data_IF_732239591491
#
_entry.id   IF_732239591491
#
_cell.length_a   1.000
_cell.length_b   1.000
_cell.length_c   1.000
_cell.angle_alpha   90.00
_cell.angle_beta   90.00
_cell.angle_gamma   90.00
#
_symmetry.space_group_name_H-M   'P 1'
#
loop_
_entity.id
_entity.type
_entity.pdbx_description
1 polymer ?
#
# COMPACT_ATOMS: atom_id res chain seq x y z
N UNK A 1 49.03 70.32 -21.65
CA UNK A 1 48.65 71.45 -20.73
C UNK A 1 47.99 70.59 -19.30
N UNK A 2 48.98 70.45 -18.42
CA UNK A 2 48.48 70.19 -17.04
C UNK A 2 47.82 68.83 -16.55
N UNK A 3 48.81 68.13 -16.29
CA UNK A 3 48.96 66.83 -14.98
C UNK A 3 49.09 67.37 -13.60
N UNK A 4 48.38 67.07 -12.64
CA UNK A 4 48.84 67.15 -11.51
C UNK A 4 48.39 66.02 -11.00
N UNK A 5 48.77 65.68 -9.28
CA UNK A 5 49.69 64.89 -8.84
C UNK A 5 49.97 63.86 -7.86
N UNK A 6 50.43 62.76 -7.72
CA UNK A 6 51.08 61.50 -6.84
C UNK A 6 50.03 61.77 -5.46
N UNK A 7 48.73 60.91 -5.59
CA UNK A 7 48.74 60.19 -4.43
C UNK A 7 49.20 59.21 -3.24
N UNK A 8 49.65 59.15 -2.46
CA UNK A 8 50.80 58.40 -2.03
C UNK A 8 49.81 57.16 -0.98
N UNK A 9 50.23 56.34 -1.56
CA UNK A 9 50.23 54.74 -0.60
C UNK A 9 50.07 54.59 0.43
N UNK A 10 49.08 54.73 1.58
CA UNK A 10 48.87 54.27 3.36
C UNK A 10 48.97 53.03 3.23
N UNK A 11 49.71 52.02 3.57
CA UNK A 11 49.88 50.86 3.95
C UNK A 11 49.66 50.50 5.42
N UNK A 12 48.23 49.74 5.26
CA UNK A 12 47.41 49.70 6.74
C UNK A 12 47.49 47.73 6.63
N UNK A 13 48.00 47.24 7.89
CA UNK A 13 48.70 46.17 7.98
C UNK A 13 47.28 45.89 8.72
N UNK A 14 46.46 44.86 8.18
CA UNK A 14 45.55 44.22 8.73
C UNK A 14 45.69 42.37 9.40
N UNK A 15 45.86 42.75 10.81
CA UNK A 15 46.29 41.66 11.81
C UNK A 15 45.12 40.36 10.91
N UNK A 16 45.64 38.81 10.64
CA UNK A 16 44.19 38.16 10.31
C UNK A 16 44.52 37.48 11.67
N UNK A 17 43.11 37.58 12.19
CA UNK A 17 42.31 36.90 13.39
C UNK A 17 42.01 35.41 12.40
N UNK A 18 43.05 34.33 13.00
CA UNK A 18 42.60 32.60 12.64
C UNK A 18 41.29 32.48 13.56
N UNK A 19 40.08 32.69 12.98
CA UNK A 19 38.68 31.81 13.70
C UNK A 19 38.95 31.01 12.79
N UNK A 20 39.38 30.04 14.48
CA UNK A 20 38.79 28.31 14.40
C UNK A 20 37.60 28.11 14.13
N UNK A 21 36.22 28.04 13.66
CA UNK A 21 35.08 27.86 13.34
C UNK A 21 35.20 26.12 13.48
N UNK A 22 34.89 26.16 14.83
CA UNK A 22 34.86 24.28 15.03
C UNK A 22 33.60 24.29 14.77
N UNK A 23 33.74 23.16 13.44
CA UNK A 23 32.57 22.41 12.55
C UNK A 23 32.17 21.36 13.40
N UNK A 24 30.89 21.59 14.21
CA UNK A 24 30.04 20.03 14.58
C UNK A 24 29.12 20.05 13.49
N UNK A 25 30.07 18.93 13.14
CA UNK A 25 29.04 18.12 12.05
C UNK A 25 28.50 17.34 13.19
N UNK A 26 27.38 17.63 13.08
CA UNK A 26 25.95 16.95 13.43
C UNK A 26 26.29 15.41 12.82
N UNK A 27 26.31 14.15 13.13
CA UNK A 27 26.33 12.77 12.78
C UNK A 27 25.26 12.28 12.37
N UNK A 28 24.47 12.61 11.40
CA UNK A 28 23.27 12.38 10.37
C UNK A 28 23.12 10.97 11.04
N UNK A 29 22.73 10.20 12.12
CA UNK A 29 22.11 8.93 12.01
C UNK A 29 21.47 8.60 10.88
N UNK A 30 22.43 7.79 9.73
CA UNK A 30 21.81 7.40 8.66
C UNK A 30 20.79 6.27 8.92
N UNK A 31 19.58 6.36 8.21
CA UNK A 31 18.23 5.19 8.86
C UNK A 31 19.23 4.01 8.52
N UNK A 32 18.83 2.89 9.39
CA UNK A 32 19.68 1.71 9.41
C UNK A 32 18.90 0.97 8.17
N UNK A 33 19.81 0.49 7.56
CA UNK A 33 19.31 -0.20 6.65
C UNK A 33 18.32 -1.55 6.87
N UNK A 34 16.97 -1.54 6.43
CA UNK A 34 16.31 -2.07 6.92
C UNK A 34 16.52 -3.64 6.61
N UNK A 35 17.33 -4.20 7.47
CA UNK A 35 17.77 -5.77 7.83
C UNK A 35 15.98 -6.46 6.84
N UNK A 36 17.20 -7.82 5.83
CA UNK A 36 15.86 -8.70 5.31
C UNK A 36 15.01 -9.12 6.32
N UNK A 37 13.85 -9.30 6.26
CA UNK A 37 13.01 -10.18 7.19
C UNK A 37 13.25 -11.43 7.47
N UNK A 38 13.89 -12.11 8.26
CA UNK A 38 13.33 -13.29 8.52
C UNK A 38 12.28 -13.75 8.57
N UNK A 39 12.38 -15.70 8.35
CA UNK A 39 10.99 -15.82 8.27
C UNK A 39 10.34 -15.76 9.82
N UNK A 40 8.89 -15.78 9.73
CA UNK A 40 7.84 -15.01 10.50
C UNK A 40 8.18 -13.65 10.85
N UNK A 41 9.01 -12.86 10.73
CA UNK A 41 9.57 -11.30 10.61
C UNK A 41 8.42 -10.24 9.76
N UNK A 42 7.53 -9.77 10.09
CA UNK A 42 7.16 -8.81 9.48
C UNK A 42 7.59 -7.82 9.00
N UNK A 43 7.27 -7.79 7.37
CA UNK A 43 8.59 -6.27 7.18
C UNK A 43 8.01 -5.18 7.58
N UNK A 44 8.40 -4.00 6.94
CA UNK A 44 8.71 -2.91 8.14
C UNK A 44 7.78 -2.24 7.30
N UNK A 45 6.38 -2.58 6.76
CA UNK A 45 5.66 -1.58 5.69
C UNK A 45 5.03 -0.57 6.08
N UNK A 46 5.36 0.19 5.15
CA UNK A 46 3.93 1.50 5.07
C UNK A 46 2.71 1.11 4.99
N UNK A 47 1.78 1.28 6.24
CA UNK A 47 0.67 0.86 5.54
C UNK A 47 -0.14 2.64 5.75
N UNK A 48 -1.42 2.69 5.25
CA UNK A 48 -2.51 3.82 4.22
C UNK A 48 -3.94 4.04 5.41
N UNK A 49 -3.77 4.86 5.94
CA UNK A 49 -5.06 5.62 6.30
C UNK A 49 -6.08 5.36 5.51
N UNK A 50 -7.45 5.48 5.78
CA UNK A 50 -8.61 5.92 4.82
C UNK A 50 -8.64 7.14 4.70
N UNK A 51 -8.59 7.41 3.70
CA UNK A 51 -8.81 9.16 3.21
C UNK A 51 -9.99 9.69 3.34
N UNK A 52 -10.19 11.02 4.73
CA UNK A 52 -11.22 11.38 4.80
C UNK A 52 -11.56 13.28 3.96
N UNK A 53 -13.05 13.45 3.63
CA UNK A 53 -13.05 14.59 2.65
C UNK A 53 -12.37 15.67 2.95
N UNK A 54 -12.47 15.98 4.76
CA UNK A 54 -11.99 17.15 4.77
C UNK A 54 -10.50 17.35 4.75
N UNK A 55 -9.98 16.24 4.05
CA UNK A 55 -8.07 16.14 3.67
C UNK A 55 -8.45 16.70 2.05
N UNK A 56 -7.94 18.04 2.05
CA UNK A 56 -7.51 18.24 0.81
C UNK A 56 -6.30 17.39 -0.24
N UNK A 57 -6.99 16.93 -1.34
CA UNK A 57 -5.75 15.74 -1.66
C UNK A 57 -5.28 16.72 -2.76
N UNK A 58 -5.12 18.13 -3.36
CA UNK A 58 -4.58 18.77 -4.13
C UNK A 58 -3.31 18.55 -4.16
N UNK A 59 -2.56 18.33 -5.49
CA UNK A 59 -1.25 18.19 -5.83
C UNK A 59 -0.40 16.70 -5.01
N UNK A 60 -1.58 16.04 -4.04
CA UNK A 60 -1.05 14.90 -3.92
C UNK A 60 -0.55 13.82 -4.99
N UNK A 61 0.02 12.76 -4.93
CA UNK A 61 0.66 11.62 -5.98
C UNK A 61 -0.83 10.60 -6.00
N UNK A 62 -1.53 10.27 -7.06
CA UNK A 62 -2.53 9.47 -7.11
C UNK A 62 -2.34 8.22 -7.63
N UNK A 63 -2.72 6.87 -7.75
CA UNK A 63 -2.59 5.37 -8.50
C UNK A 63 -3.73 4.77 -7.63
N UNK A 64 -3.81 3.44 -8.85
CA UNK A 64 -4.85 2.76 -8.99
C UNK A 64 -4.40 1.88 -7.77
N UNK A 65 -5.04 1.30 -6.95
CA UNK A 65 -5.16 0.59 -5.42
C UNK A 65 -5.49 -0.70 -6.18
N UNK A 66 -4.37 -1.75 -6.06
CA UNK A 66 -4.29 -2.79 -7.01
C UNK A 66 -5.42 -4.02 -5.49
N UNK A 67 -5.85 -4.86 -6.25
CA UNK A 67 -6.60 -5.74 -5.08
C UNK A 67 -6.15 -7.37 -5.51
N UNK A 68 -4.54 -7.57 -4.96
CA UNK A 68 -3.59 -8.47 -4.96
C UNK A 68 -3.19 -9.22 -3.94
N UNK A 69 -2.08 -9.72 -3.86
CA UNK A 69 -1.27 -9.71 -2.28
C UNK A 69 -0.22 -9.07 -2.56
N UNK A 70 0.03 -7.90 -1.41
CA UNK A 70 1.03 -7.12 -0.68
C UNK A 70 2.05 -8.13 -0.38
N UNK A 71 3.61 -7.86 -1.31
CA UNK A 71 4.68 -8.61 -1.58
C UNK A 71 5.83 -7.36 -0.81
N UNK A 72 6.65 -7.97 -0.38
CA UNK A 72 7.69 -7.18 -0.02
C UNK A 72 8.96 -7.89 -0.38
N UNK A 73 10.16 -7.50 -2.02
CA UNK A 73 10.83 -8.08 -2.28
C UNK A 73 12.48 -7.47 -1.36
N UNK A 74 12.91 -8.57 -0.88
CA UNK A 74 14.10 -8.25 0.18
C UNK A 74 15.43 -8.12 -0.50
N UNK A 75 15.51 -8.35 -2.63
CA UNK A 75 16.52 -8.47 -3.15
C UNK A 75 16.77 -9.96 -3.70
N UNK A 76 16.67 -10.65 -2.78
CA UNK A 76 16.58 -12.20 -2.88
C UNK A 76 15.43 -13.05 -2.85
N UNK A 77 14.45 -13.23 -2.19
CA UNK A 77 12.42 -13.70 -2.17
C UNK A 77 11.68 -12.26 -1.62
N UNK A 78 10.45 -13.22 -1.65
CA UNK A 78 9.30 -12.43 -1.52
C UNK A 78 8.95 -12.64 -0.29
N UNK A 79 7.94 -12.06 0.24
CA UNK A 79 7.75 -11.82 1.50
C UNK A 79 6.08 -11.61 1.61
N UNK A 80 5.02 -12.01 2.52
CA UNK A 80 4.05 -11.66 2.31
C UNK A 80 3.77 -10.61 3.66
N UNK A 81 2.88 -9.71 3.64
CA UNK A 81 2.40 -8.70 4.78
C UNK A 81 3.11 -9.20 6.33
N UNK A 82 2.61 -10.65 6.42
CA UNK A 82 2.75 -11.30 7.84
C UNK A 82 4.24 -11.49 7.92
N UNK A 83 5.04 -11.92 6.59
CA UNK A 83 6.19 -12.45 6.74
C UNK A 83 6.85 -13.68 6.49
N UNK A 84 5.42 -14.31 5.81
CA UNK A 84 5.56 -15.63 5.46
C UNK A 84 6.37 -15.94 3.91
N UNK A 85 7.08 -16.66 3.52
CA UNK A 85 7.77 -16.79 2.78
C UNK A 85 6.45 -17.12 1.06
N UNK A 86 6.44 -15.94 0.00
CA UNK A 86 5.91 -16.69 -1.14
C UNK A 86 6.91 -17.37 -2.42
N UNK A 87 6.52 -18.43 -2.48
CA UNK A 87 7.48 -19.14 -3.24
C UNK A 87 6.57 -18.66 -4.89
N UNK A 88 7.73 -18.09 -5.15
CA UNK A 88 7.61 -17.63 -6.85
C UNK A 88 8.60 -18.44 -7.63
N UNK A 89 8.08 -18.74 -8.97
CA UNK A 89 9.43 -19.59 -9.75
C UNK A 89 10.45 -18.55 -10.17
N UNK A 90 11.72 -19.53 -10.57
CA UNK A 90 12.71 -19.02 -10.87
C UNK A 90 13.16 -17.90 -11.96
N UNK A 91 12.32 -18.48 -12.84
CA UNK A 91 12.26 -17.25 -14.15
C UNK A 91 11.37 -15.96 -13.43
N UNK A 92 10.45 -16.06 -12.63
CA UNK A 92 9.97 -14.73 -11.81
C UNK A 92 10.70 -13.95 -11.31
N UNK A 93 11.78 -14.50 -10.30
CA UNK A 93 12.44 -14.19 -9.35
C UNK A 93 13.59 -13.44 -10.41
N UNK A 94 14.20 -14.09 -11.12
CA UNK A 94 14.91 -13.45 -12.22
C UNK A 94 15.40 -12.11 -12.59
N UNK A 95 13.36 -11.61 -13.35
CA UNK A 95 13.26 -10.20 -13.36
C UNK A 95 13.19 -9.32 -12.59
N UNK A 96 13.08 -9.84 -11.06
CA UNK A 96 13.55 -8.58 -10.52
C UNK A 96 14.55 -7.93 -10.09
N UNK A 97 15.07 -7.03 -9.85
CA UNK A 97 16.04 -6.51 -9.24
C UNK A 97 17.26 -6.66 -8.04
N UNK A 98 18.13 -7.79 -8.09
CA UNK A 98 18.75 -8.25 -7.17
C UNK A 98 19.31 -6.85 -6.05
N UNK A 99 19.59 -7.47 -4.95
CA UNK A 99 19.96 -6.49 -3.86
C UNK A 99 19.44 -5.17 -3.47
N UNK A 100 17.81 -4.33 -4.07
CA UNK A 100 17.38 -3.79 -4.37
C UNK A 100 15.70 -4.11 -3.17
N UNK A 101 15.42 -3.45 -2.62
CA UNK A 101 14.24 -3.99 -1.78
C UNK A 101 13.28 -2.79 -2.36
N UNK A 102 11.95 -3.50 -2.76
CA UNK A 102 10.92 -3.10 -3.50
C UNK A 102 9.65 -3.40 -2.66
N UNK A 103 8.61 -2.83 -2.44
CA UNK A 103 7.48 -2.54 -2.15
C UNK A 103 6.13 -2.64 -2.52
N UNK A 104 5.47 -3.59 -3.39
CA UNK A 104 4.32 -4.22 -4.37
C UNK A 104 3.42 -4.68 -4.16
N UNK A 105 2.66 -5.28 -4.91
CA UNK A 105 1.35 -5.87 -4.70
C UNK A 105 1.70 -7.46 -5.87
N UNK A 106 1.17 -8.24 -5.85
CA UNK A 106 1.65 -9.35 -6.96
C UNK A 106 -0.26 -9.08 -7.06
N UNK A 107 -0.24 -9.42 -8.67
CA UNK A 107 -1.88 -9.00 -8.48
C UNK A 107 -1.95 -9.75 -10.72
N UNK A 108 -3.15 -10.29 -11.06
CA UNK A 108 -2.83 -10.80 -12.25
C UNK A 108 -4.17 -9.87 -12.64
N UNK A 109 -5.05 -9.24 -12.71
CA UNK A 109 -5.86 -8.44 -12.98
C UNK A 109 -7.30 -8.08 -12.41
N UNK A 110 -7.98 -7.32 -12.35
CA UNK A 110 -9.36 -6.38 -12.11
C UNK A 110 -10.51 -7.60 -11.55
N UNK A 111 -10.52 -7.83 -10.35
CA UNK A 111 -11.81 -8.61 -10.01
C UNK A 111 -11.10 -10.22 -10.00
N UNK A 112 -9.61 -10.95 -9.79
CA UNK A 112 -9.22 -12.00 -9.74
C UNK A 112 -8.52 -12.16 -8.81
N UNK A 113 -9.00 -11.56 -7.32
CA UNK A 113 -8.08 -11.84 -5.75
C UNK A 113 -8.00 -12.90 -5.66
N UNK A 114 -8.97 -13.61 -5.58
CA UNK A 114 -9.46 -15.29 -5.07
C UNK A 114 -8.46 -16.39 -6.27
N UNK A 115 -8.50 -15.92 -7.30
CA UNK A 115 -7.80 -16.42 -8.01
C UNK A 115 -6.03 -16.31 -8.21
N UNK A 116 -5.83 -14.96 -7.99
CA UNK A 116 -4.39 -14.19 -7.37
C UNK A 116 -3.65 -14.94 -6.37
N UNK A 117 -4.75 -15.02 -5.24
CA UNK A 117 -4.69 -15.74 -3.88
C UNK A 117 -4.62 -17.17 -4.25
N UNK A 118 -4.96 -18.38 -5.19
CA UNK A 118 -4.71 -19.58 -5.37
C UNK A 118 -3.34 -19.96 -5.85
N UNK A 119 -2.47 -19.02 -6.80
CA UNK A 119 -1.49 -19.53 -7.39
C UNK A 119 -0.44 -18.73 -6.09
N UNK A 120 -0.09 -17.20 -6.00
CA UNK A 120 0.75 -16.91 -5.24
C UNK A 120 0.62 -17.65 -3.96
N UNK A 121 0.12 -18.07 -3.16
CA UNK A 121 0.07 -18.67 -1.86
C UNK A 121 0.58 -20.57 -1.74
N UNK A 122 0.57 -20.76 -3.18
CA UNK A 122 0.80 -22.39 -3.23
C UNK A 122 2.51 -22.33 -2.91
N UNK A 123 2.74 -23.39 -2.13
CA UNK A 123 4.29 -23.86 -1.81
C UNK A 123 4.88 -24.51 -2.80
N UNK A 124 4.10 -24.70 -4.42
CA UNK A 124 4.72 -25.79 -5.96
C UNK A 124 4.17 -24.30 -6.66
N UNK A 125 4.78 -23.16 -6.97
CA UNK A 125 4.51 -22.61 -8.21
C UNK A 125 4.63 -23.09 -9.70
N UNK A 126 3.30 -23.27 -10.17
CA UNK A 126 3.39 -23.56 -11.51
C UNK A 126 3.20 -22.60 -12.52
N UNK A 127 3.04 -22.77 -13.94
CA UNK A 127 2.80 -22.14 -15.16
C UNK A 127 2.08 -20.67 -14.79
N UNK A 128 0.61 -21.03 -13.79
CA UNK A 128 0.06 -19.69 -14.17
C UNK A 128 0.54 -18.16 -13.47
N UNK A 129 1.65 -18.59 -12.68
CA UNK A 129 2.87 -17.53 -12.41
C UNK A 129 3.33 -16.80 -13.55
N UNK A 130 2.95 -17.21 -14.99
CA UNK A 130 3.12 -16.50 -15.79
C UNK A 130 2.43 -15.01 -16.33
N UNK A 131 1.22 -15.48 -15.61
CA UNK A 131 0.25 -14.31 -15.40
C UNK A 131 0.54 -13.49 -14.59
N UNK A 132 0.95 -13.53 -14.03
CA UNK A 132 1.38 -12.70 -12.21
C UNK A 132 2.37 -11.33 -12.63
N UNK A 133 1.81 -10.14 -11.78
CA UNK A 133 3.04 -8.99 -12.26
C UNK A 133 2.56 -8.88 -10.94
N UNK A 134 4.37 -8.17 -10.84
CA UNK A 134 4.25 -7.34 -9.49
C UNK A 134 4.41 -5.97 -9.47
N UNK A 135 3.72 -5.53 -9.04
CA UNK A 135 3.39 -4.03 -9.17
C UNK A 135 3.84 -2.89 -8.47
N UNK A 136 5.22 -3.02 -8.80
CA UNK A 136 5.77 -1.97 -7.29
C UNK A 136 5.47 -0.34 -7.63
N UNK A 137 5.39 0.04 -6.51
CA UNK A 137 4.71 1.44 -5.80
C UNK A 137 5.49 2.08 -4.94
N UNK A 138 6.91 1.66 -4.05
CA UNK A 138 7.72 2.15 -3.35
C UNK A 138 9.17 1.89 -3.70
N UNK A 139 10.04 1.99 -3.80
CA UNK A 139 11.28 1.38 -2.82
C UNK A 139 12.40 1.89 -2.04
N UNK A 140 11.73 1.14 -0.09
CA UNK A 140 11.96 1.57 0.86
C UNK A 140 13.14 2.08 1.44
N UNK A 141 14.50 1.32 0.60
CA UNK A 141 15.51 1.78 0.80
C UNK A 141 16.12 2.83 -0.14
N UNK A 142 15.78 3.49 -0.84
CA UNK A 142 15.90 4.40 -1.44
C UNK A 142 16.09 5.36 -0.39
N UNK A 143 16.86 6.47 -0.40
CA UNK A 143 16.94 7.72 0.10
C UNK A 143 15.80 8.74 -0.39
N UNK A 144 15.07 9.68 0.23
CA UNK A 144 14.84 10.86 -0.10
C UNK A 144 13.34 10.93 0.04
N UNK A 145 12.96 11.50 -0.86
CA UNK A 145 11.15 11.61 -0.70
C UNK A 145 10.90 10.78 -1.60
N UNK A 146 9.15 10.95 -1.89
CA UNK A 146 8.16 9.77 -2.00
C UNK A 146 9.16 10.02 -3.93
N UNK A 147 8.82 11.05 -4.35
CA UNK A 147 9.21 11.27 -5.74
C UNK A 147 10.86 10.97 -6.02
N UNK A 148 11.99 10.96 -5.48
CA UNK A 148 12.72 10.33 -5.74
C UNK A 148 13.21 8.69 -5.69
N UNK A 149 12.14 8.25 -4.70
CA UNK A 149 11.95 6.66 -4.77
C UNK A 149 11.52 6.16 -5.75
N UNK A 150 10.25 6.93 -6.30
CA UNK A 150 9.86 6.57 -7.59
C UNK A 150 10.79 6.62 -9.13
N UNK A 151 11.33 7.60 -8.85
CA UNK A 151 12.59 8.24 -10.13
C UNK A 151 13.61 7.00 -10.25
N UNK A 152 13.95 6.52 -8.85
CA UNK A 152 14.55 5.41 -8.47
C UNK A 152 14.51 4.08 -9.14
N UNK A 153 13.13 3.81 -8.27
CA UNK A 153 11.85 2.57 -8.99
C UNK A 153 12.51 2.88 -10.81
N UNK A 154 11.72 3.66 -11.02
CA UNK A 154 11.63 3.85 -12.89
C UNK A 154 13.14 3.34 -13.93
N UNK A 155 13.94 3.98 -12.77
CA UNK A 155 15.81 3.99 -13.01
C UNK A 155 15.65 2.75 -13.06
N UNK A 156 15.33 1.44 -11.94
CA UNK A 156 16.18 0.21 -11.76
C UNK A 156 15.24 -0.67 -12.65
N UNK A 157 14.24 -0.33 -12.65
CA UNK A 157 13.03 -1.13 -13.58
C UNK A 157 13.03 -0.89 -14.78
N UNK A 158 13.42 -1.82 -15.75
CA UNK A 158 13.39 -1.40 -17.56
C UNK A 158 12.11 -1.53 -17.42
N UNK A 159 11.54 -0.46 -18.51
CA UNK A 159 10.27 -0.68 -19.13
C UNK A 159 9.43 -1.96 -19.87
N UNK A 160 10.40 -2.61 -20.34
CA UNK A 160 10.47 -3.95 -21.08
C UNK A 160 10.11 -4.75 -20.53
N UNK A 161 10.35 -4.70 -18.81
CA UNK A 161 10.22 -6.01 -18.12
C UNK A 161 9.10 -7.10 -18.12
N UNK A 162 9.06 -8.03 -18.13
CA UNK A 162 7.88 -8.56 -18.59
C UNK A 162 7.39 -8.77 -17.39
N UNK A 163 7.46 -9.23 -15.68
CA UNK A 163 6.64 -9.11 -14.98
C UNK A 163 6.67 -8.07 -13.86
N UNK A 164 7.44 -7.26 -13.45
CA UNK A 164 7.60 -5.82 -13.17
C UNK A 164 7.11 -5.23 -13.76
N UNK A 165 5.94 -4.06 -12.93
CA UNK A 165 5.48 -2.78 -13.47
C UNK A 165 5.76 -1.76 -12.29
N UNK A 166 6.17 -0.76 -12.75
CA UNK A 166 5.75 0.47 -11.58
C UNK A 166 4.89 0.96 -11.95
N UNK A 167 4.67 1.18 -10.82
CA UNK A 167 2.66 1.74 -10.75
C UNK A 167 2.93 3.36 -11.52
N UNK A 168 2.21 3.38 -11.93
CA UNK A 168 1.73 4.83 -12.63
C UNK A 168 1.79 5.83 -11.68
N UNK A 169 1.70 7.23 -11.59
CA UNK A 169 1.34 7.81 -10.40
C UNK A 169 1.18 9.58 -11.15
N UNK A 170 -0.22 9.69 -11.14
CA UNK A 170 -0.66 11.20 -11.09
C UNK A 170 -0.77 12.45 -10.44
N UNK A 171 -0.92 13.50 -10.62
CA UNK A 171 -1.05 14.47 -9.79
C UNK A 171 -2.88 14.45 -9.04
N UNK A 172 -2.60 14.41 -8.40
CA UNK A 172 -4.36 15.18 -7.49
C UNK A 172 -4.61 16.47 -8.12
N UNK A 173 -5.63 16.80 -8.76
CA UNK A 173 -5.95 18.36 -9.30
C UNK A 173 -7.33 18.89 -7.82
N UNK A 174 -7.72 17.81 -7.02
CA UNK A 174 -8.54 18.05 -5.62
C UNK A 174 -9.47 17.12 -5.68
N UNK A 175 -10.83 16.89 -4.92
CA UNK A 175 -11.33 16.25 -4.11
C UNK A 175 -12.35 15.77 -5.37
N UNK A 176 -13.01 16.29 -6.25
CA UNK A 176 -13.65 16.66 -7.66
C UNK A 176 -13.31 15.50 -9.00
N UNK A 177 -12.02 15.79 -8.92
CA UNK A 177 -11.01 14.99 -9.98
C UNK A 177 -11.11 13.03 -9.02
N UNK A 178 -10.26 13.46 -7.68
CA UNK A 178 -9.94 12.25 -6.92
C UNK A 178 -11.46 11.26 -7.06
N UNK A 179 -12.62 11.75 -6.90
CA UNK A 179 -13.41 11.26 -6.96
C UNK A 179 -14.04 10.62 -8.00
N UNK A 180 -13.85 11.32 -9.34
CA UNK A 180 -14.56 10.85 -10.81
C UNK A 180 -13.42 9.81 -11.13
N UNK A 181 -12.21 9.58 -10.90
CA UNK A 181 -10.94 8.61 -11.32
C UNK A 181 -11.40 7.43 -10.27
N UNK A 182 -11.79 7.82 -9.12
CA UNK A 182 -12.02 6.69 -7.99
C UNK A 182 -13.31 5.66 -8.98
N UNK A 183 -14.32 6.58 -9.49
CA UNK A 183 -15.42 5.54 -10.09
C UNK A 183 -15.27 5.18 -11.04
N UNK A 184 -14.30 5.67 -11.94
CA UNK A 184 -13.98 5.63 -13.27
C UNK A 184 -13.02 4.04 -13.18
N UNK A 185 -11.99 4.51 -12.57
CA UNK A 185 -11.25 2.41 -11.97
C UNK A 185 -12.00 1.49 -11.09
N UNK A 186 -13.00 1.95 -10.60
CA UNK A 186 -13.84 0.83 -9.49
C UNK A 186 -14.89 0.06 -10.68
N UNK A 187 -15.20 0.94 -11.47
CA UNK A 187 -16.65 0.56 -12.67
C UNK A 187 -15.22 -0.22 -13.60
N UNK A 188 -14.13 -0.50 -13.93
CA UNK A 188 -13.25 -1.40 -14.22
C UNK A 188 -12.68 -2.34 -13.77
N UNK A 189 -13.43 -2.30 -12.35
CA UNK A 189 -12.93 -3.51 -11.52
C UNK A 189 -11.66 -3.27 -10.46
N UNK A 190 -11.15 -2.34 -10.85
CA UNK A 190 -10.08 -2.09 -9.64
C UNK A 190 -10.65 -1.59 -7.90
N UNK A 191 -10.53 -1.41 -7.30
CA UNK A 191 -10.83 -1.68 -5.52
C UNK A 191 -10.74 -0.31 -5.50
N UNK A 192 -10.04 0.69 -6.11
CA UNK A 192 -9.71 2.04 -6.01
C UNK A 192 -8.80 3.28 -6.08
N UNK A 193 -8.19 4.00 -5.23
CA UNK A 193 -7.22 4.74 -5.35
C UNK A 193 -6.41 4.44 -4.30
N UNK A 194 -5.26 5.09 -4.40
CA UNK A 194 -4.10 5.47 -3.07
C UNK A 194 -3.51 6.47 -3.61
N UNK A 195 -3.48 7.42 -2.46
CA UNK A 195 -2.77 8.62 -2.37
C UNK A 195 -1.47 9.28 -1.81
N UNK A 196 -0.58 9.42 -2.48
CA UNK A 196 0.57 9.43 -1.89
C UNK A 196 1.37 11.00 -1.43
N UNK A 197 1.45 11.74 -0.64
CA UNK A 197 2.27 13.19 0.17
C UNK A 197 2.84 12.94 -0.58
N UNK A 198 3.34 14.33 -1.52
CA UNK A 198 4.64 14.86 -1.91
C UNK A 198 5.39 15.10 -0.86
N UNK A 199 6.57 14.58 -1.54
CA UNK A 199 7.94 14.48 0.09
C UNK A 199 8.01 14.17 0.85
N UNK A 200 7.29 13.19 0.97
CA UNK A 200 7.15 12.17 2.21
C UNK A 200 8.34 11.41 2.27
N UNK A 201 8.96 11.19 3.46
CA UNK A 201 9.85 9.83 3.30
C UNK A 201 9.10 8.64 3.63
N UNK A 202 9.41 7.43 3.43
CA UNK A 202 9.43 5.89 4.01
C UNK A 202 9.08 5.75 5.68
N UNK A 203 7.90 5.63 5.50
CA UNK A 203 7.77 5.26 7.57
C UNK A 203 7.41 3.78 7.91
N UNK A 204 7.62 3.01 8.44
CA UNK A 204 7.28 1.84 8.79
C UNK A 204 5.98 2.30 9.60
N UNK A 205 4.96 1.52 9.07
CA UNK A 205 3.51 1.38 10.19
C UNK A 205 2.78 2.45 9.53
N UNK A 206 1.47 2.77 10.26
CA UNK A 206 -0.09 3.22 9.90
C UNK A 206 0.78 4.78 9.70
N UNK A 207 0.73 5.43 8.48
CA UNK A 207 1.23 7.17 8.01
C UNK A 207 -0.12 8.12 7.71
N UNK A 208 -0.19 9.22 7.65
CA UNK A 208 -0.52 9.70 7.18
C UNK A 208 -0.67 10.55 6.19
N UNK A 209 0.33 10.05 5.45
CA UNK A 209 0.94 10.46 4.07
C UNK A 209 0.74 9.47 3.10
N UNK A 210 0.28 8.11 3.71
CA UNK A 210 -0.26 7.52 2.39
C UNK A 210 -2.02 7.14 2.97
N UNK A 211 -2.81 7.07 1.90
CA UNK A 211 -4.31 7.09 2.18
C UNK A 211 -4.70 6.35 0.83
N UNK A 212 -5.93 5.66 1.70
CA UNK A 212 -6.53 5.06 0.45
C UNK A 212 -7.76 5.15 0.48
N UNK A 213 -8.32 5.31 -0.63
CA UNK A 213 -9.77 5.89 -1.56
C UNK A 213 -10.71 4.97 -1.91
N UNK A 214 -11.61 4.62 -1.58
CA UNK A 214 -12.52 3.64 -2.01
C UNK A 214 -13.80 3.73 -1.62
N UNK A 215 -14.57 3.29 -2.50
CA UNK A 215 -16.14 3.72 -2.59
C UNK A 215 -16.59 2.55 -1.59
N UNK A 216 -16.04 2.29 -0.99
CA UNK A 216 -16.70 0.99 0.35
C UNK A 216 -15.69 1.32 1.26
N UNK A 217 -15.63 1.47 2.67
CA UNK A 217 -14.66 0.78 3.79
C UNK A 217 -14.96 -0.66 3.59
N UNK A 218 -13.65 -1.65 4.13
CA UNK A 218 -13.86 -2.81 4.76
C UNK A 218 -13.04 -3.29 6.04
N UNK A 219 -13.70 -4.00 6.27
CA UNK A 219 -13.21 -4.17 7.76
C UNK A 219 -13.19 -6.19 8.16
N UNK A 220 -12.93 -6.56 9.48
CA UNK A 220 -12.94 -8.20 9.71
C UNK A 220 -13.96 -8.27 10.72
N UNK A 221 -14.33 -9.14 11.01
CA UNK A 221 -15.21 -9.48 12.22
C UNK A 221 -15.07 -10.95 11.85
N UNK A 222 -14.91 -11.71 13.45
CA UNK A 222 -15.14 -13.17 13.60
C UNK A 222 -16.94 -13.95 13.43
N UNK A 223 -17.13 -14.71 12.77
CA UNK A 223 -18.84 -15.46 12.53
C UNK A 223 -18.58 -15.90 14.11
N UNK A 224 -20.14 -15.67 14.86
CA UNK A 224 -20.28 -15.96 15.97
C UNK A 224 -21.67 -16.70 15.96
N UNK A 225 -22.62 -16.48 15.15
CA UNK A 225 -23.35 -17.39 15.10
C UNK A 225 -23.98 -17.41 13.86
N UNK A 226 -24.89 -18.02 12.94
CA UNK A 226 -25.69 -18.24 11.89
C UNK A 226 -27.21 -17.83 11.99
N UNK A 227 -27.59 -16.98 11.03
CA UNK A 227 -29.29 -16.63 11.52
C UNK A 227 -29.88 -16.97 10.43
N UNK A 228 -30.96 -17.55 10.64
CA UNK A 228 -31.75 -18.69 9.46
C UNK A 228 -32.63 -17.40 8.82
N UNK A 229 -32.22 -17.90 7.18
CA UNK A 229 -33.23 -16.98 6.37
C UNK A 229 -34.68 -16.81 6.34
N UNK A 230 -35.16 -15.90 5.53
CA UNK A 230 -36.75 -15.64 5.45
C UNK A 230 -37.38 -15.82 4.80
N UNK A 231 -38.29 -16.21 3.70
CA UNK A 231 -38.75 -15.69 1.96
C UNK A 231 -38.17 -16.62 1.45
N UNK A 232 -37.40 -15.81 0.17
CA UNK A 232 -36.76 -17.24 -0.82
C UNK A 232 -35.17 -17.64 0.21
N UNK A 233 -35.48 -17.29 0.78
CA UNK A 233 -34.03 -18.32 1.51
C UNK A 233 -34.45 -18.75 2.91
N UNK A 234 -35.98 -19.46 3.29
CA UNK A 234 -36.50 -19.96 3.81
C UNK A 234 -35.17 -21.45 3.62
N UNK A 235 -34.72 -22.07 4.97
CA UNK A 235 -33.72 -23.59 5.58
C UNK A 235 -32.64 -22.98 4.64
N UNK A 236 -31.78 -21.90 4.26
CA UNK A 236 -30.68 -21.69 4.15
C UNK A 236 -29.90 -20.70 5.19
N UNK A 237 -28.57 -20.15 5.06
CA UNK A 237 -28.42 -19.27 5.93
C UNK A 237 -28.89 -17.52 5.26
N UNK A 238 -29.73 -16.74 6.27
CA UNK A 238 -30.10 -15.91 6.14
C UNK A 238 -29.18 -14.44 6.37
N UNK A 239 -28.02 -14.44 7.40
CA UNK A 239 -27.47 -13.62 7.62
C UNK A 239 -25.86 -14.05 8.59
N UNK A 240 -25.05 -13.92 8.34
CA UNK A 240 -24.02 -14.21 9.07
C UNK A 240 -24.12 -13.23 10.84
N UNK A 241 -23.99 -13.97 11.58
CA UNK A 241 -23.95 -12.67 13.16
C UNK A 241 -22.43 -12.86 13.18
N UNK A 242 -21.58 -11.28 13.39
CA UNK A 242 -20.73 -11.25 13.46
C UNK A 242 -19.85 -10.31 14.66
N UNK A 243 -18.98 -10.85 15.58
CA UNK A 243 -18.33 -10.13 15.90
C UNK A 243 -16.81 -9.22 15.62
N UNK A 244 -16.58 -7.80 15.58
CA UNK A 244 -15.25 -7.17 15.28
C UNK A 244 -14.39 -7.41 16.86
N UNK A 245 -13.25 -7.00 16.75
CA UNK A 245 -12.05 -7.47 17.50
C UNK A 245 -12.16 -6.22 18.86
N UNK A 246 -13.26 -5.11 18.97
CA UNK A 246 -13.82 -3.99 19.89
C UNK A 246 -14.97 -4.74 19.93
N UNK A 247 -15.25 -5.83 20.10
CA UNK A 247 -16.79 -6.32 20.88
C UNK A 247 -18.29 -6.21 20.33
N UNK A 248 -18.00 -4.94 19.32
CA UNK A 248 -19.17 -4.65 18.59
C UNK A 248 -19.88 -5.81 17.97
N UNK A 249 -21.03 -6.09 17.62
CA UNK A 249 -22.23 -7.16 17.16
C UNK A 249 -23.00 -6.60 16.03
N UNK A 250 -23.05 -7.24 15.16
CA UNK A 250 -23.95 -6.97 14.13
C UNK A 250 -24.26 -8.20 12.94
N UNK A 251 -25.03 -8.05 12.08
CA UNK A 251 -24.98 -8.97 10.81
C UNK A 251 -25.18 -8.85 9.50
N UNK A 252 -24.49 -9.45 9.17
CA UNK A 252 -24.19 -9.21 7.50
C UNK A 252 -25.04 -10.52 6.88
N UNK A 253 -25.68 -9.75 6.26
CA UNK A 253 -26.77 -10.71 4.73
C UNK A 253 -26.51 -10.47 3.26
N UNK A 254 -25.82 -9.38 2.71
CA UNK A 254 -25.63 -8.91 1.79
C UNK A 254 -24.71 -9.72 1.32
N UNK A 255 -24.54 -9.37 0.01
CA UNK A 255 -22.98 -10.29 -0.35
C UNK A 255 -22.84 -11.79 -0.35
N UNK A 256 -23.30 -12.47 0.50
CA UNK A 256 -23.67 -13.97 0.42
C UNK A 256 -24.06 -14.59 -0.77
N UNK A 257 -23.60 -15.32 -1.56
CA UNK A 257 -23.76 -15.72 -2.87
C UNK A 257 -24.84 -17.36 -2.54
N UNK A 258 -25.43 -18.02 -3.33
CA UNK A 258 -26.42 -18.97 -3.12
C UNK A 258 -25.18 -20.31 -2.40
N UNK A 259 -24.26 -20.66 -2.59
CA UNK A 259 -23.24 -21.32 -2.49
C UNK A 259 -22.63 -20.28 -0.80
N UNK A 260 -22.50 -19.62 -0.53
CA UNK A 260 -21.90 -19.35 1.13
C UNK A 260 -23.50 -19.26 1.60
N UNK A 261 -24.50 -19.69 1.28
CA UNK A 261 -26.00 -19.92 1.84
C UNK A 261 -26.18 -21.43 2.12
N UNK A 262 -25.48 -22.46 1.50
CA UNK A 262 -25.79 -23.26 1.73
C UNK A 262 -24.50 -24.24 2.18
N UNK A 263 -23.01 -23.77 2.26
CA UNK A 263 -22.37 -23.83 3.02
C UNK A 263 -21.67 -22.91 3.47
N UNK A 264 -22.15 -22.32 4.71
CA UNK A 264 -21.89 -21.01 5.20
C UNK A 264 -20.55 -21.03 6.09
N UNK A 265 -19.65 -19.82 6.09
CA UNK A 265 -18.48 -19.64 6.73
C UNK A 265 -18.56 -20.31 8.25
N UNK A 266 -17.99 -21.18 8.55
CA UNK A 266 -18.37 -21.82 10.28
C UNK A 266 -18.06 -20.67 11.30
N UNK A 267 -18.76 -20.87 12.39
CA UNK A 267 -18.31 -20.34 13.75
C UNK A 267 -17.55 -20.23 13.84
N UNK A 268 -16.50 -19.07 14.17
CA UNK A 268 -15.01 -18.69 14.50
C UNK A 268 -14.83 -18.45 13.31
N UNK A 269 -14.68 -18.43 12.10
CA UNK A 269 -14.30 -18.51 10.96
C UNK A 269 -14.10 -16.20 10.92
N UNK A 270 -12.80 -15.99 10.77
CA UNK A 270 -13.30 -14.57 10.24
C UNK A 270 -13.16 -14.44 8.51
N UNK A 271 -14.12 -13.52 8.85
CA UNK A 271 -14.56 -12.70 7.21
C UNK A 271 -14.02 -11.30 7.11
N UNK A 272 -13.44 -10.92 5.70
CA UNK A 272 -13.84 -9.57 5.10
C UNK A 272 -15.26 -9.17 5.00
N UNK A 273 -15.70 -8.14 5.31
CA UNK A 273 -16.95 -7.72 5.22
C UNK A 273 -16.94 -5.56 4.42
N UNK A 274 -17.75 -4.99 3.97
CA UNK A 274 -17.49 -3.94 3.19
C UNK A 274 -18.62 -3.03 3.98
N UNK A 275 -18.67 -1.80 4.08
CA UNK A 275 -19.99 -0.74 4.61
C UNK A 275 -19.55 0.45 3.90
N UNK A 276 -20.54 1.46 4.29
CA UNK A 276 -20.91 2.99 3.53
C UNK A 276 -20.35 3.34 4.73
N UNK A 277 -19.59 3.69 5.50
CA UNK A 277 -18.87 4.63 7.11
C UNK A 277 -19.98 3.37 8.18
N UNK A 278 -19.91 4.22 9.26
CA UNK A 278 -20.56 3.84 10.86
C UNK A 278 -21.80 4.72 10.87
N UNK A 279 -22.52 3.80 11.41
CA UNK A 279 -23.65 4.81 12.51
C UNK A 279 -23.24 5.58 13.37
N UNK A 280 -23.65 6.20 14.27
CA UNK A 280 -23.62 7.55 15.40
C UNK A 280 -23.11 6.30 16.51
N UNK A 281 -23.59 4.94 16.36
CA UNK A 281 -23.19 3.86 17.74
C UNK A 281 -22.07 3.15 17.18
N UNK A 282 -21.48 3.90 16.05
CA UNK A 282 -20.27 2.98 15.86
C UNK A 282 -20.01 1.68 14.59
N UNK A 283 -21.25 0.99 14.45
CA UNK A 283 -22.20 -0.31 13.37
C UNK A 283 -21.94 0.40 12.67
N UNK A 284 -21.63 -0.79 11.15
CA UNK A 284 -21.30 -0.22 10.25
C UNK A 284 -22.78 -0.39 9.19
N UNK A 285 -22.57 1.01 8.25
CA UNK A 285 -23.98 0.76 7.11
C UNK A 285 -23.58 -0.37 6.32
N UNK A 286 -25.06 -0.72 5.94
CA UNK A 286 -24.94 -1.57 4.48
C UNK A 286 -23.74 -2.45 4.68
N UNK A 287 -23.20 -3.11 5.66
CA UNK A 287 -22.70 -4.00 6.21
C UNK A 287 -22.86 -5.75 4.85
N UNK A 288 -21.85 -5.68 4.00
CA UNK A 288 -22.02 -6.81 2.85
C UNK A 288 -20.53 -7.74 2.74
N UNK A 289 -20.66 -8.98 3.13
CA UNK A 289 -20.38 -10.17 2.81
C UNK A 289 -19.38 -9.63 1.62
N UNK A 290 -17.63 -10.20 2.06
CA UNK A 290 -16.71 -10.23 0.45
C UNK A 290 -16.06 -11.76 0.51
N UNK A 291 -15.53 -12.06 1.42
CA UNK A 291 -14.96 -13.10 1.75
C UNK A 291 -14.34 -13.65 3.17
N UNK A 292 -13.96 -15.27 2.91
CA UNK A 292 -13.14 -16.04 4.13
C UNK A 292 -12.19 -15.23 4.63
N UNK A 293 -11.27 -14.40 5.23
CA UNK A 293 -10.04 -14.27 5.98
C UNK A 293 -9.52 -14.98 5.44
N UNK A 294 -8.10 -14.80 4.47
CA UNK A 294 -7.23 -16.42 4.36
C UNK A 294 -5.89 -15.73 4.69
N UNK A 295 -5.32 -15.48 5.56
CA UNK A 295 -4.03 -15.06 5.71
C UNK A 295 -3.09 -16.35 6.18
#
# INVERSE_FOLDING_TARGET
MNIPPECKATLIVLAAGFFLAGSFAAKEKSPAAATPPTENQTPPLLLANVWNPSTDPTGWWMSEKYDGLRAWWDGQKLWSRKGNLIHAPDYFLAELPRDIVLHGELWIGHGKFEETMSIVRSEKPDDRWKRVRYMAFDAPQAKGTFEQRMQFLRATVSEGNRFVRVVAQERCQGVAQLLAERDRVVRQGAEGLMLRQPGSAYEAGRSPTLLKVKPYDDAEATVIAHELGKGKFAGKLGALRVRTDDGREFSVGTGLTDADRESPPPVGTVITYRFQGLTAKGLPRFPSYLRVRRD
#
